data_IF_878149767821
#
_entry.id   IF_878149767821
#
_cell.length_a   1.000
_cell.length_b   1.000
_cell.length_c   1.000
_cell.angle_alpha   90.00
_cell.angle_beta   90.00
_cell.angle_gamma   90.00
#
_symmetry.space_group_name_H-M   'P 1'
#
loop_
_entity.id
_entity.type
_entity.pdbx_description
1 polymer ?
#
# COMPACT_ATOMS: atom_id res chain seq x y z
N UNK A 1 17.07 -7.78 -6.08
CA UNK A 1 17.11 -6.86 -5.35
C UNK A 1 15.87 -7.14 -4.17
N UNK A 2 15.85 -7.48 -3.52
CA UNK A 2 15.16 -8.02 -2.52
C UNK A 2 13.90 -6.83 -2.08
N UNK A 3 12.23 -7.40 -2.24
CA UNK A 3 11.09 -5.83 -1.98
C UNK A 3 10.54 -6.47 -1.41
N UNK A 4 10.40 -5.87 0.20
CA UNK A 4 9.82 -6.46 1.34
C UNK A 4 7.83 -6.42 0.94
N UNK A 5 7.59 -5.05 0.19
CA UNK A 5 6.56 -5.28 -0.34
C UNK A 5 6.10 -6.36 -0.97
N UNK A 6 7.26 -7.47 -2.05
CA UNK A 6 6.68 -8.48 -2.57
C UNK A 6 6.51 -9.98 -1.62
N UNK A 7 7.31 -9.62 -0.61
CA UNK A 7 7.88 -10.77 0.55
C UNK A 7 6.24 -11.05 1.37
N UNK A 8 5.87 -9.47 1.74
CA UNK A 8 4.42 -9.54 2.39
C UNK A 8 3.04 -9.88 1.63
N UNK A 9 2.98 -9.43 0.09
CA UNK A 9 2.61 -9.55 -0.80
C UNK A 9 2.41 -11.22 -1.84
N UNK A 10 3.18 -11.67 -1.83
CA UNK A 10 2.95 -12.71 -2.89
C UNK A 10 2.86 -13.97 -1.96
N UNK A 11 1.62 -14.43 -2.14
CA UNK A 11 1.50 -15.82 -1.86
C UNK A 11 1.73 -16.94 -2.10
N UNK A 12 2.04 -18.51 -1.28
CA UNK A 12 1.89 -19.46 -2.24
C UNK A 12 1.44 -19.74 -3.73
N UNK A 13 0.15 -19.73 -3.34
CA UNK A 13 -0.38 -19.74 -4.58
C UNK A 13 0.06 -18.60 -5.84
N UNK A 14 0.39 -17.59 -5.48
CA UNK A 14 0.78 -16.22 -6.29
C UNK A 14 2.34 -17.16 -6.91
N UNK A 15 3.06 -17.62 -6.40
CA UNK A 15 4.14 -18.49 -6.54
C UNK A 15 4.29 -19.75 -7.76
N UNK A 16 3.07 -20.57 -7.32
CA UNK A 16 2.72 -21.55 -8.30
C UNK A 16 2.86 -21.14 -9.43
N UNK A 17 1.50 -19.79 -9.06
CA UNK A 17 1.15 -19.57 -10.62
C UNK A 17 2.38 -18.36 -11.32
N UNK A 18 2.81 -18.22 -10.55
CA UNK A 18 4.59 -17.33 -12.12
C UNK A 18 5.51 -18.56 -12.12
N UNK A 19 5.45 -19.68 -11.30
CA UNK A 19 6.16 -21.10 -11.94
C UNK A 19 5.32 -21.36 -13.40
N UNK A 20 3.89 -21.55 -12.82
CA UNK A 20 3.39 -22.45 -14.12
C UNK A 20 2.76 -21.30 -15.28
N UNK A 21 3.31 -19.59 -15.19
CA UNK A 21 3.36 -19.18 -16.71
C UNK A 21 5.05 -18.19 -16.49
N UNK A 22 5.97 -19.00 -15.58
CA UNK A 22 7.53 -18.69 -16.44
C UNK A 22 7.66 -17.68 -15.80
N UNK A 23 7.22 -16.86 -14.95
CA UNK A 23 8.29 -15.56 -14.57
C UNK A 23 8.45 -16.02 -12.83
N UNK A 24 8.56 -17.32 -12.18
CA UNK A 24 9.19 -17.39 -11.35
C UNK A 24 10.48 -17.18 -10.69
N UNK A 25 11.24 -17.17 -11.68
CA UNK A 25 12.89 -17.05 -11.53
C UNK A 25 13.24 -15.80 -11.34
N UNK A 26 12.45 -14.66 -12.08
CA UNK A 26 12.39 -13.55 -12.13
C UNK A 26 11.81 -12.78 -10.79
N UNK A 27 10.85 -13.11 -9.92
CA UNK A 27 10.03 -12.75 -9.20
C UNK A 27 11.01 -13.08 -7.65
N UNK A 28 11.51 -14.73 -7.76
CA UNK A 28 12.10 -15.41 -6.71
C UNK A 28 13.13 -14.27 -6.60
N UNK A 29 14.75 -13.63 -7.50
CA UNK A 29 15.35 -12.59 -7.63
C UNK A 29 14.86 -11.17 -6.62
N UNK A 30 13.71 -10.82 -7.24
CA UNK A 30 13.75 -9.60 -6.70
C UNK A 30 12.37 -10.37 -5.30
N UNK A 31 12.54 -10.96 -4.23
CA UNK A 31 11.82 -11.57 -3.08
C UNK A 31 13.42 -11.41 -2.02
N UNK A 32 14.55 -11.91 -2.99
CA UNK A 32 15.83 -12.30 -2.06
C UNK A 32 16.83 -11.85 -1.93
N UNK A 33 16.90 -10.42 -2.51
CA UNK A 33 17.97 -9.61 -2.19
C UNK A 33 17.49 -9.12 -1.56
N UNK A 34 18.61 -7.58 -1.49
CA UNK A 34 19.08 -6.66 -0.30
C UNK A 34 17.54 -5.96 -0.33
N UNK A 35 17.27 -5.47 1.01
CA UNK A 35 15.75 -5.09 1.44
C UNK A 35 16.12 -3.16 1.53
N UNK A 36 15.70 -2.89 0.11
CA UNK A 36 15.66 -1.84 -0.50
C UNK A 36 14.07 -0.75 0.09
N UNK A 37 12.56 -1.68 -0.16
CA UNK A 37 11.09 -1.08 0.04
C UNK A 37 10.78 -0.97 1.50
N UNK A 38 11.66 -1.35 2.50
CA UNK A 38 11.45 -0.82 3.52
C UNK A 38 11.74 0.10 4.18
N UNK A 39 12.45 1.17 3.40
CA UNK A 39 12.19 2.62 3.96
C UNK A 39 11.61 3.90 2.68
N UNK A 40 10.66 4.53 3.05
CA UNK A 40 10.56 5.28 2.30
C UNK A 40 11.74 6.10 2.11
N UNK A 41 11.81 6.89 0.56
CA UNK A 41 13.16 7.58 -0.08
C UNK A 41 12.77 8.81 -0.15
N UNK A 42 13.39 9.70 -0.58
CA UNK A 42 13.04 11.10 -1.13
C UNK A 42 12.09 10.68 -2.49
N UNK A 43 12.54 10.07 -3.32
CA UNK A 43 11.05 9.78 -4.03
C UNK A 43 9.75 9.20 -3.88
N UNK A 44 9.54 8.80 -2.86
CA UNK A 44 8.02 7.94 -2.40
C UNK A 44 7.73 9.05 -1.94
N UNK A 45 8.49 10.16 -1.10
CA UNK A 45 7.87 11.07 -0.31
C UNK A 45 7.68 12.20 -1.11
N UNK A 46 8.34 12.49 -2.52
CA UNK A 46 7.68 13.58 -3.44
C UNK A 46 6.29 13.18 -4.05
N UNK A 47 6.49 11.61 -4.39
CA UNK A 47 5.35 10.77 -5.17
C UNK A 47 3.97 11.15 -4.11
N UNK A 48 3.98 10.80 -3.26
CA UNK A 48 3.24 10.85 -1.70
C UNK A 48 2.74 12.19 -1.42
N UNK A 49 3.57 13.50 -1.63
CA UNK A 49 3.01 14.38 -1.27
C UNK A 49 2.60 15.61 -2.44
N UNK A 50 2.57 14.80 -3.76
CA UNK A 50 1.77 15.43 -4.89
C UNK A 50 0.20 14.49 -4.79
N UNK A 51 -0.07 13.99 -3.85
CA UNK A 51 -1.39 12.98 -3.81
C UNK A 51 -2.22 14.15 -3.43
N UNK A 52 -3.28 14.76 -3.97
CA UNK A 52 -4.52 14.91 -3.03
C UNK A 52 -5.90 13.81 -3.19
N UNK A 53 -5.52 12.68 -3.62
CA UNK A 53 -6.10 11.53 -3.22
C UNK A 53 -5.42 10.02 -3.00
N UNK A 54 -5.87 9.08 -2.74
CA UNK A 54 -5.28 7.59 -2.64
C UNK A 54 -6.99 6.87 -2.06
N UNK A 55 -6.72 5.94 -2.64
CA UNK A 55 -7.33 4.45 -2.39
C UNK A 55 -6.71 3.72 -1.13
N UNK A 56 -7.81 3.09 -0.01
CA UNK A 56 -7.21 2.60 0.95
C UNK A 56 -8.49 0.90 1.28
N UNK A 57 -7.45 0.34 1.21
CA UNK A 57 -8.01 -1.53 1.56
C UNK A 57 -7.60 -1.62 3.14
N UNK A 58 -8.36 -2.17 3.55
CA UNK A 58 -8.54 -2.81 5.13
C UNK A 58 -9.59 -3.88 4.78
N UNK A 59 -9.00 -5.10 5.33
CA UNK A 59 -10.46 -6.64 5.42
C UNK A 59 -11.07 -6.42 6.90
N UNK A 60 -11.84 -6.85 6.83
CA UNK A 60 -13.14 -6.78 8.19
C UNK A 60 -13.15 -8.75 8.64
N UNK A 61 -13.43 -8.31 9.99
CA UNK A 61 -13.30 -9.77 10.50
C UNK A 61 -13.68 -11.23 9.44
N UNK A 62 -14.37 -10.94 8.95
CA UNK A 62 -15.18 -12.14 7.91
C UNK A 62 -13.74 -12.60 6.87
N UNK A 63 -12.66 -11.46 6.85
CA UNK A 63 -12.38 -11.74 5.61
C UNK A 63 -12.22 -11.11 4.29
N UNK A 64 -13.75 -10.26 3.89
CA UNK A 64 -13.77 -9.95 2.92
C UNK A 64 -12.91 -7.91 2.88
N UNK A 65 -12.90 -7.90 1.77
CA UNK A 65 -11.77 -6.66 1.01
C UNK A 65 -12.64 -5.87 0.98
N UNK A 66 -12.39 -4.56 1.42
CA UNK A 66 -12.90 -3.43 1.50
C UNK A 66 -11.99 -2.09 0.99
N UNK A 67 -12.55 -1.45 0.14
CA UNK A 67 -11.66 0.01 -0.22
C UNK A 67 -12.52 0.77 -0.57
N UNK A 68 -11.98 2.24 -0.02
CA UNK A 68 -12.20 3.38 0.10
C UNK A 68 -11.34 4.67 -0.45
N UNK A 69 -11.59 5.49 -0.98
CA UNK A 69 -11.22 6.35 -1.44
C UNK A 69 -11.04 7.47 -0.57
N UNK A 70 -9.92 8.06 -0.51
CA UNK A 70 -9.35 8.76 0.73
C UNK A 70 -9.13 10.17 -0.29
N UNK A 71 -9.56 11.74 -0.32
CA UNK A 71 -9.22 12.75 -0.75
C UNK A 71 -8.95 14.17 0.40
N UNK A 72 -8.05 14.93 -0.40
CA UNK A 72 -7.13 16.27 0.60
C UNK A 72 -6.90 17.12 -0.20
N UNK A 73 -6.96 18.34 0.11
CA UNK A 73 -5.74 18.92 -0.77
C UNK A 73 -4.57 18.40 -0.47
N UNK A 74 -3.49 19.09 -1.07
CA UNK A 74 -1.96 18.26 -2.11
C UNK A 74 -1.26 18.90 -0.21
N UNK A 75 -0.29 17.56 -0.04
CA UNK A 75 0.10 17.79 1.23
C UNK A 75 -0.59 16.86 2.44
N UNK A 76 -1.92 16.74 2.45
CA UNK A 76 -2.81 16.28 3.31
C UNK A 76 -2.39 14.54 3.66
N UNK A 77 -1.68 13.84 2.61
CA UNK A 77 -0.98 12.49 3.37
C UNK A 77 0.78 13.06 2.83
N UNK A 78 1.37 12.33 3.97
CA UNK A 78 2.79 12.72 4.08
C UNK A 78 3.60 11.87 4.53
N UNK A 79 4.92 11.77 4.49
CA UNK A 79 5.44 11.39 5.51
C UNK A 79 6.13 11.77 7.06
N UNK A 80 5.69 10.89 7.95
CA UNK A 80 6.12 11.79 8.97
C UNK A 80 8.04 11.16 9.40
N UNK A 81 8.22 10.35 9.10
CA UNK A 81 9.51 9.21 9.14
C UNK A 81 9.98 8.51 7.68
N UNK A 82 10.79 7.58 7.57
CA UNK A 82 11.32 6.67 6.43
C UNK A 82 10.31 5.29 6.48
N UNK A 83 10.01 5.06 7.56
CA UNK A 83 8.87 3.81 7.90
C UNK A 83 7.43 4.40 8.22
N UNK A 84 6.89 5.71 8.09
CA UNK A 84 5.59 5.96 8.61
C UNK A 84 4.89 7.35 8.17
N UNK A 85 3.31 7.01 7.62
CA UNK A 85 2.93 8.26 6.70
C UNK A 85 2.05 8.35 7.57
N UNK A 86 1.22 9.43 7.37
CA UNK A 86 0.28 10.28 8.01
C UNK A 86 -0.50 10.98 7.24
N UNK A 87 -1.92 10.96 7.59
CA UNK A 87 -2.77 11.63 6.44
C UNK A 87 -3.70 12.32 7.69
N UNK A 88 -4.68 13.53 7.35
CA UNK A 88 -5.59 14.12 7.66
C UNK A 88 -6.95 13.65 7.26
N UNK A 89 -7.80 12.69 8.21
CA UNK A 89 -9.01 12.16 7.84
C UNK A 89 -10.14 13.05 7.99
N UNK A 90 -10.43 13.89 6.65
CA UNK A 90 -11.87 14.47 6.19
C UNK A 90 -12.83 14.29 6.32
N UNK A 91 -13.52 14.29 7.04
CA UNK A 91 -15.49 14.11 7.06
C UNK A 91 -15.86 13.33 5.59
N UNK A 92 -15.83 12.42 5.35
CA UNK A 92 -16.73 11.87 4.46
C UNK A 92 -17.94 11.11 4.60
N UNK A 93 -18.27 10.51 3.95
CA UNK A 93 -19.79 9.49 3.97
C UNK A 93 -20.07 9.11 5.45
N UNK A 94 -19.37 8.64 6.49
CA UNK A 94 -19.69 8.05 8.01
C UNK A 94 -20.00 6.95 7.76
N UNK A 95 -19.41 5.99 6.57
CA UNK A 95 -19.49 4.91 6.79
C UNK A 95 -18.84 3.86 8.23
N UNK A 96 -18.07 4.37 8.22
CA UNK A 96 -16.80 4.08 9.35
C UNK A 96 -16.02 2.92 9.19
N UNK A 97 -16.19 2.29 8.26
CA UNK A 97 -16.11 0.53 7.71
C UNK A 97 -14.21 0.66 7.73
N UNK A 98 -13.74 1.20 7.29
CA UNK A 98 -12.47 1.09 7.64
C UNK A 98 -12.25 1.14 8.75
N UNK A 99 -12.32 2.33 9.71
CA UNK A 99 -12.39 2.45 10.83
C UNK A 99 -12.36 1.41 12.11
N UNK A 100 -14.03 0.66 11.84
CA UNK A 100 -14.07 -0.27 12.69
C UNK A 100 -13.07 -1.66 12.14
N UNK A 101 -12.88 -1.98 10.66
CA UNK A 101 -12.40 -2.92 10.15
C UNK A 101 -10.58 -2.64 10.85
N UNK A 102 -9.95 -1.71 11.17
CA UNK A 102 -8.60 -1.68 11.68
C UNK A 102 -8.40 -2.03 13.08
N UNK A 103 -9.37 -2.15 14.21
CA UNK A 103 -9.45 -1.70 15.13
C UNK A 103 -9.42 -3.55 15.68
N UNK A 104 -9.61 -4.52 14.45
CA UNK A 104 -9.63 -5.86 14.44
C UNK A 104 -8.24 -6.82 13.48
N UNK A 105 -8.35 -5.52 12.18
CA UNK A 105 -7.30 -6.23 11.53
C UNK A 105 -6.53 -4.90 11.03
N UNK A 106 -5.35 -4.50 11.63
CA UNK A 106 -4.42 -3.58 11.14
C UNK A 106 -4.10 -3.32 10.18
N UNK A 107 -3.99 -4.67 9.32
CA UNK A 107 -3.21 -4.44 8.22
C UNK A 107 -3.91 -3.79 6.55
N UNK A 108 -3.09 -2.76 6.58
CA UNK A 108 -3.64 -2.00 5.26
C UNK A 108 -2.70 -1.73 4.09
N UNK A 109 -3.44 -1.81 3.04
CA UNK A 109 -3.18 -1.22 2.00
C UNK A 109 -3.46 -0.23 1.01
N UNK A 110 -2.27 0.94 0.51
CA UNK A 110 -2.84 2.10 0.56
C UNK A 110 -2.17 2.04 -1.72
N UNK A 111 -3.22 2.37 -2.54
CA UNK A 111 -2.48 2.77 -4.02
C UNK A 111 -2.99 4.11 -4.12
N UNK A 112 -1.96 4.41 -4.56
CA UNK A 112 -1.89 5.89 -4.80
C UNK A 112 -1.76 6.17 -6.57
N UNK A 113 -2.31 7.08 -7.14
CA UNK A 113 -1.96 6.93 -8.86
C UNK A 113 -1.59 8.63 -9.03
N UNK A 114 -0.81 8.59 -9.78
CA UNK A 114 -0.44 9.45 -10.71
C UNK A 114 -1.29 9.22 -12.40
N UNK A 115 -2.55 10.30 -12.34
CA UNK A 115 -3.28 9.44 -13.61
C UNK A 115 -2.67 10.39 -15.02
N UNK A 116 -2.04 11.34 -15.31
CA UNK A 116 -1.33 12.18 -16.17
C UNK A 116 -0.54 11.38 -16.29
N UNK A 117 0.72 10.91 -15.55
CA UNK A 117 2.17 10.35 -15.62
C UNK A 117 1.61 8.87 -16.13
N UNK A 118 0.81 8.36 -15.34
CA UNK A 118 0.39 6.87 -15.19
C UNK A 118 1.52 6.02 -14.57
N UNK A 119 1.27 6.90 -13.61
CA UNK A 119 2.43 6.00 -12.45
C UNK A 119 1.44 5.82 -11.36
N UNK A 120 2.08 4.76 -10.54
CA UNK A 120 1.30 4.61 -9.03
C UNK A 120 2.20 4.16 -8.09
N UNK A 121 1.67 3.89 -7.05
CA UNK A 121 2.79 3.49 -5.89
C UNK A 121 1.64 2.91 -5.09
N UNK A 122 2.36 1.47 -4.62
CA UNK A 122 1.39 0.46 -3.66
C UNK A 122 2.17 0.67 -2.10
N UNK A 123 1.81 0.87 -1.32
CA UNK A 123 2.09 0.73 0.05
C UNK A 123 1.28 -0.77 0.72
N UNK A 124 1.82 -1.53 2.12
CA UNK A 124 1.25 -2.05 2.61
C UNK A 124 1.91 -2.30 3.89
N UNK A 125 1.05 -2.19 4.98
CA UNK A 125 1.84 -1.95 6.11
C UNK A 125 0.47 -1.73 7.31
N UNK A 126 0.82 -1.07 8.54
CA UNK A 126 -0.70 -1.28 9.63
C UNK A 126 -0.67 0.13 9.68
N UNK A 127 -2.05 0.21 10.03
CA UNK A 127 -2.37 1.59 10.44
C UNK A 127 -3.17 1.63 11.81
N UNK A 128 -3.03 2.66 12.67
CA UNK A 128 -3.20 3.10 14.12
C UNK A 128 -3.70 4.24 14.19
#
# INVERSE_FOLDING_TARGET
MGNRFLNLVTSPAARDEQTRRGSRDAYARAEDGADRNNRLTGDEAGFIAARDSFYLASVNPDGWPYIQHRGGPKGFLRLLDVHHIGFADYRGNKQYLTVGNIATDDRVALFLTDYPNRSRLKLVGRMR
#
